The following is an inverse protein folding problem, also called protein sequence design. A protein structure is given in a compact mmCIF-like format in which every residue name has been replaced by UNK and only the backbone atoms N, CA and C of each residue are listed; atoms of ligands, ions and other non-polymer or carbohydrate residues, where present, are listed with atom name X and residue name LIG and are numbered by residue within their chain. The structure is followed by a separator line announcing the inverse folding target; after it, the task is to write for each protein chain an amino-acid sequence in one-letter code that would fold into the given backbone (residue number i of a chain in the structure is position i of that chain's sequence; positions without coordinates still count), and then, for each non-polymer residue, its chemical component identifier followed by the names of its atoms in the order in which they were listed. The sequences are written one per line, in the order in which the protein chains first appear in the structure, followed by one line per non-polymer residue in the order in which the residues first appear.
data_IF_495548241526
#
_entry.id   IF_495548241526
#
_cell.length_a   1.000
_cell.length_b   1.000
_cell.length_c   1.000
_cell.angle_alpha   90.00
_cell.angle_beta   90.00
_cell.angle_gamma   90.00
#
_symmetry.space_group_name_H-M   'P 1'
#
loop_
_entity.id
_entity.type
_entity.pdbx_description
1 polymer ?
#
# COMPACT_ATOMS: atom_id res chain seq x y z
N UNK A 1 29.10 36.69 -8.15
CA UNK A 1 28.97 36.01 -6.88
C UNK A 1 28.00 35.33 -6.39
N UNK A 2 27.81 33.95 -7.11
CA UNK A 2 27.73 32.92 -7.14
C UNK A 2 26.95 32.25 -5.60
N UNK A 3 25.22 32.86 -5.62
CA UNK A 3 24.94 32.21 -3.96
C UNK A 3 24.99 30.60 -4.23
N UNK A 4 25.62 30.00 -2.63
CA UNK A 4 25.71 28.67 -2.09
C UNK A 4 24.24 28.53 -1.54
N UNK A 5 23.88 27.52 -2.25
CA UNK A 5 22.09 27.29 -1.86
C UNK A 5 22.11 26.76 -0.48
N UNK A 6 21.44 27.41 0.51
CA UNK A 6 21.59 27.52 2.31
C UNK A 6 20.99 26.14 2.29
N UNK A 7 21.15 25.50 3.60
CA UNK A 7 20.76 24.38 4.13
C UNK A 7 19.37 23.87 3.94
N UNK A 8 18.62 23.28 2.73
CA UNK A 8 17.68 22.11 2.68
C UNK A 8 16.77 22.26 3.91
N UNK A 9 15.08 22.50 4.08
CA UNK A 9 14.71 22.67 5.74
C UNK A 9 14.91 20.54 5.94
N UNK A 10 15.04 20.19 6.92
CA UNK A 10 14.66 18.50 7.16
C UNK A 10 13.03 18.13 7.36
N UNK A 11 12.41 18.08 6.83
CA UNK A 11 10.80 18.02 6.72
C UNK A 11 11.35 16.83 8.71
N UNK A 12 10.07 17.45 8.96
CA UNK A 12 9.70 16.86 10.24
C UNK A 12 9.03 15.84 10.30
N UNK A 13 10.01 14.54 11.13
CA UNK A 13 9.86 13.40 11.10
C UNK A 13 7.90 13.11 11.04
N UNK A 14 7.91 12.14 10.23
CA UNK A 14 6.17 11.82 10.47
C UNK A 14 6.06 10.72 11.42
N UNK A 15 4.67 10.52 11.97
CA UNK A 15 4.42 9.46 13.16
C UNK A 15 4.44 8.42 12.48
N UNK A 16 5.12 7.51 12.91
CA UNK A 16 5.05 6.07 12.23
C UNK A 16 3.74 5.36 12.06
N UNK A 17 2.72 5.27 12.69
CA UNK A 17 1.77 5.11 12.68
C UNK A 17 1.25 5.06 11.11
N UNK A 18 1.61 6.49 10.38
CA UNK A 18 0.96 6.95 8.88
C UNK A 18 2.10 6.24 8.11
N UNK A 19 3.68 5.93 8.40
CA UNK A 19 3.52 4.95 7.63
C UNK A 19 3.77 3.42 7.08
N UNK A 20 2.71 2.81 8.27
CA UNK A 20 2.28 1.68 7.90
C UNK A 20 0.99 1.68 7.31
N UNK A 21 1.00 0.65 6.36
CA UNK A 21 0.04 0.87 5.65
C UNK A 21 -1.00 -0.47 6.14
N UNK A 22 -0.14 -1.74 7.04
CA UNK A 22 -1.27 -2.47 7.60
C UNK A 22 -2.61 -1.97 8.31
N UNK A 23 -2.50 -1.09 9.59
CA UNK A 23 -3.66 -0.32 10.31
C UNK A 23 -4.53 -0.14 9.47
N UNK A 24 -4.45 0.63 7.83
CA UNK A 24 -5.67 1.09 7.23
C UNK A 24 -6.19 -0.18 6.57
N UNK A 25 -5.25 -1.09 5.74
CA UNK A 25 -5.82 -2.07 5.06
C UNK A 25 -6.56 -3.06 6.24
N UNK A 26 -6.17 -3.46 7.22
CA UNK A 26 -6.75 -3.73 8.57
C UNK A 26 -8.54 -3.29 9.17
N UNK A 27 -8.16 -1.94 9.35
CA UNK A 27 -9.85 -1.11 9.22
C UNK A 27 -10.51 -1.28 8.31
N UNK A 28 -10.25 -1.30 6.89
CA UNK A 28 -11.00 -1.29 5.61
C UNK A 28 -11.35 -2.75 5.40
N UNK A 29 -10.71 -3.75 5.78
CA UNK A 29 -11.09 -5.17 5.74
C UNK A 29 -12.22 -5.72 6.58
N UNK A 30 -11.96 -4.97 7.68
CA UNK A 30 -12.74 -5.61 8.85
C UNK A 30 -14.44 -5.07 8.88
N UNK A 31 -13.97 -3.38 8.65
CA UNK A 31 -15.02 -2.58 8.14
C UNK A 31 -16.43 -3.20 7.11
N UNK A 32 -15.71 -3.67 5.79
CA UNK A 32 -16.43 -4.44 4.88
C UNK A 32 -16.82 -5.52 5.29
N UNK A 33 -16.19 -6.41 6.14
CA UNK A 33 -16.51 -7.48 6.44
C UNK A 33 -17.74 -7.66 7.62
N UNK A 34 -17.89 -6.13 8.15
CA UNK A 34 -18.95 -5.86 9.16
C UNK A 34 -19.99 -5.72 8.10
N UNK A 35 -19.57 -4.85 7.34
CA UNK A 35 -21.07 -4.66 6.15
C UNK A 35 -21.58 -5.26 5.40
N UNK A 36 -20.90 -6.47 4.94
CA UNK A 36 -21.12 -7.91 4.59
C UNK A 36 -22.28 -8.70 5.73
N UNK A 37 -21.41 -8.89 6.57
CA UNK A 37 -22.37 -9.35 7.59
C UNK A 37 -24.04 -8.69 7.87
N UNK A 38 -23.72 -8.07 7.94
CA UNK A 38 -24.76 -6.73 8.57
C UNK A 38 -26.16 -6.82 7.11
N UNK A 39 -25.31 -6.62 6.00
CA UNK A 39 -26.45 -6.86 4.67
C UNK A 39 -27.22 -8.59 4.48
N UNK A 40 -26.02 -9.06 4.86
CA UNK A 40 -27.07 -10.90 5.29
C UNK A 40 -27.74 -10.75 6.60
N UNK A 41 -27.55 -10.34 7.72
CA UNK A 41 -28.26 -10.45 8.59
C UNK A 41 -29.56 -9.70 9.09
N UNK A 42 -29.24 -8.55 8.76
CA UNK A 42 -30.56 -7.72 8.38
C UNK A 42 -30.77 -7.81 7.65
N UNK A 43 -32.16 -7.81 7.20
CA UNK A 43 -33.47 -7.92 6.44
C UNK A 43 -33.35 -6.33 5.60
N UNK A 44 -33.89 -5.59 6.13
CA UNK A 44 -33.54 -3.90 5.90
C UNK A 44 -32.17 -3.81 4.82
N UNK A 45 -31.21 -4.49 5.12
CA UNK A 45 -30.15 -3.76 4.31
C UNK A 45 -30.11 -5.09 3.30
N UNK A 46 -30.96 -5.69 2.90
CA UNK A 46 -30.54 -6.61 1.43
C UNK A 46 -30.23 -6.05 0.62
N UNK A 47 -30.70 -4.65 0.30
CA UNK A 47 -30.07 -4.12 -1.07
C UNK A 47 -28.61 -3.69 -1.06
N UNK A 48 -28.08 -3.71 -0.12
CA UNK A 48 -26.50 -3.37 0.02
C UNK A 48 -25.67 -4.52 -0.07
N UNK A 49 -26.13 -5.77 -0.34
CA UNK A 49 -25.47 -6.89 -0.52
C UNK A 49 -24.49 -6.55 -1.71
N UNK A 50 -24.81 -5.75 -3.14
CA UNK A 50 -23.84 -6.43 -3.72
C UNK A 50 -22.76 -4.86 -3.65
N UNK A 51 -23.34 -3.75 -2.86
CA UNK A 51 -22.23 -2.88 -2.52
C UNK A 51 -21.19 -3.44 -0.91
N UNK A 52 -22.39 -3.90 -0.27
CA UNK A 52 -21.11 -5.01 1.20
C UNK A 52 -19.84 -5.99 -0.19
N UNK A 53 -20.50 -6.59 -1.00
CA UNK A 53 -19.44 -7.67 -1.83
C UNK A 53 -18.75 -6.83 -2.85
N UNK A 54 -19.17 -5.79 -3.34
CA UNK A 54 -18.10 -4.95 -4.04
C UNK A 54 -17.14 -4.51 -3.23
N UNK A 55 -17.19 -4.07 -2.36
CA UNK A 55 -16.44 -3.42 -1.26
C UNK A 55 -15.40 -4.69 -0.75
N UNK A 56 -15.73 -5.43 0.01
CA UNK A 56 -15.19 -6.62 -0.03
C UNK A 56 -14.32 -7.08 -0.94
N UNK A 57 -14.61 -7.21 -2.34
CA UNK A 57 -14.13 -7.73 -3.01
C UNK A 57 -12.98 -6.80 -3.86
N UNK A 58 -12.83 -5.63 -3.44
CA UNK A 58 -11.83 -4.06 -3.82
C UNK A 58 -11.06 -3.95 -2.83
N UNK A 59 -11.36 -4.57 -1.72
CA UNK A 59 -10.41 -4.63 -0.59
C UNK A 59 -9.53 -6.37 -0.84
N UNK A 60 -10.18 -7.00 -1.05
CA UNK A 60 -8.83 -8.29 -1.38
C UNK A 60 -8.41 -7.74 -2.45
N UNK A 61 -8.24 -7.10 -3.56
CA UNK A 61 -7.55 -6.85 -4.95
C UNK A 61 -6.72 -6.25 -4.56
N UNK A 62 -7.10 -5.17 -3.75
CA UNK A 62 -5.79 -3.75 -3.75
C UNK A 62 -5.33 -4.40 -2.56
N UNK A 63 -5.46 -5.07 -1.09
CA UNK A 63 -4.31 -5.80 -0.87
C UNK A 63 -3.52 -6.60 -1.09
N UNK A 64 -4.47 -7.74 -2.27
CA UNK A 64 -3.66 -8.63 -3.14
C UNK A 64 -2.52 -8.14 -4.25
N UNK A 65 -2.68 -6.79 -4.90
CA UNK A 65 -2.00 -5.99 -5.24
C UNK A 65 -0.54 -5.54 -4.61
N UNK A 66 -0.99 -4.75 -3.21
CA UNK A 66 -0.37 -4.36 -2.11
C UNK A 66 0.90 -5.61 -1.92
N UNK A 67 0.60 -6.73 -1.78
CA UNK A 67 0.94 -7.67 -1.27
C UNK A 67 1.92 -8.45 -2.41
N UNK A 68 1.99 -8.16 -3.51
CA UNK A 68 2.96 -8.64 -5.00
C UNK A 68 3.58 -7.58 -4.94
N UNK A 69 3.43 -6.47 -4.66
CA UNK A 69 4.28 -5.35 -4.49
C UNK A 69 5.32 -5.25 -3.29
N UNK A 70 4.72 -5.59 -2.32
CA UNK A 70 5.46 -5.67 -0.88
C UNK A 70 6.80 -7.00 -1.13
N UNK A 71 6.10 -8.10 -1.89
CA UNK A 71 6.91 -9.29 -2.32
C UNK A 71 8.15 -9.40 -2.88
N UNK A 72 7.57 -8.15 -4.36
CA UNK A 72 8.72 -7.50 -5.31
C UNK A 72 9.51 -7.04 -4.77
N UNK A 73 9.21 -5.46 -3.73
CA UNK A 73 10.21 -4.86 -3.18
C UNK A 73 11.11 -5.65 -2.04
N UNK A 74 10.58 -6.92 -1.65
CA UNK A 74 11.19 -7.97 -0.47
C UNK A 74 12.35 -8.71 -1.26
N UNK A 75 11.92 -9.09 -2.51
CA UNK A 75 12.63 -9.87 -3.45
C UNK A 75 14.05 -9.22 -4.08
N UNK A 76 13.57 -7.76 -3.87
CA UNK A 76 14.58 -7.13 -4.29
C UNK A 76 15.46 -7.34 -6.13
N UNK A 77 14.36 -6.84 -6.37
CA UNK A 77 14.96 -7.09 -8.02
C UNK A 77 16.43 -6.31 -7.60
N UNK A 78 17.88 -6.38 -8.03
CA UNK A 78 18.65 -5.93 -8.18
C UNK A 78 18.44 -5.44 -10.07
N UNK A 79 17.49 -4.39 -10.26
CA UNK A 79 17.68 -3.29 -10.82
C UNK A 79 18.77 -2.18 -11.23
N UNK A 80 18.97 -2.40 -9.85
CA UNK A 80 20.16 -1.54 -9.43
C UNK A 80 21.79 -2.47 -9.66
N UNK A 81 21.60 -4.11 -10.08
CA UNK A 81 23.04 -4.15 -10.70
C UNK A 81 22.81 -4.47 -12.09
N UNK A 82 21.61 -4.41 -12.62
CA UNK A 82 21.85 -4.24 -14.63
C UNK A 82 22.25 -2.83 -14.38
N UNK A 83 23.91 -3.50 -14.70
CA UNK A 83 24.51 -2.10 -15.23
C UNK A 83 25.76 -1.82 -14.61
N UNK A 84 26.04 -2.63 -12.92
CA UNK A 84 27.04 -2.44 -12.66
C UNK A 84 28.39 -3.06 -12.95
N UNK A 85 27.84 -4.18 -13.75
CA UNK A 85 28.98 -5.24 -14.71
C UNK A 85 29.39 -4.35 -16.18
N UNK A 86 28.75 -3.44 -16.42
CA UNK A 86 28.99 -2.84 -17.39
C UNK A 86 30.35 -1.79 -16.71
N UNK A 87 30.60 -1.09 -15.90
CA UNK A 87 32.14 0.00 -15.11
C UNK A 87 32.56 -1.42 -14.74
N UNK A 88 32.24 -2.79 -14.09
CA UNK A 88 33.23 -3.18 -13.58
C UNK A 88 34.17 -3.81 -14.71
N UNK A 89 33.51 -4.44 -15.96
CA UNK A 89 34.61 -4.71 -17.40
C UNK A 89 34.84 -4.27 -17.83
N UNK A 90 35.42 -2.32 -17.41
CA UNK A 90 35.80 -2.01 -18.20
C UNK A 90 37.35 -1.47 -17.61
N UNK A 91 38.01 -2.45 -17.09
CA UNK A 91 39.17 -2.40 -16.83
C UNK A 91 39.99 -3.47 -16.95
#
# INVERSE_FOLDING_TARGET
MSAEPGPSPEPPPLPPALLQAWPFITIGAVGWLIAVAVAFLVPALESWRPVALAGLGTGVVGTSIFLLQLAGARRGERGAQTGMETFLDSN
#
